data_IF_300571729778
#
_entry.id   IF_300571729778
#
_cell.length_a   1.000
_cell.length_b   1.000
_cell.length_c   1.000
_cell.angle_alpha   90.00
_cell.angle_beta   90.00
_cell.angle_gamma   90.00
#
_symmetry.space_group_name_H-M   'P 1'
#
loop_
_entity.id
_entity.type
_entity.pdbx_description
1 polymer ?
#
# COMPACT_ATOMS: atom_id res chain seq x y z
N UNK A 1 20.90 64.36 14.79
CA UNK A 1 21.35 62.85 14.08
C UNK A 1 20.86 61.76 14.71
N UNK A 2 19.91 61.36 14.70
CA UNK A 2 19.54 60.26 15.42
C UNK A 2 20.43 59.32 16.24
N UNK A 3 20.34 58.90 17.36
CA UNK A 3 20.74 58.20 18.66
C UNK A 3 20.29 56.43 18.06
N UNK A 4 21.09 55.84 19.37
CA UNK A 4 20.35 54.48 20.14
C UNK A 4 20.79 53.14 18.99
N UNK A 5 21.62 52.54 19.26
CA UNK A 5 22.11 51.05 19.91
C UNK A 5 20.26 50.00 19.67
N UNK A 6 21.22 48.46 19.53
CA UNK A 6 20.92 47.64 19.65
C UNK A 6 21.32 46.23 19.02
N UNK A 7 22.70 45.56 19.48
CA UNK A 7 22.71 44.42 18.66
C UNK A 7 21.28 43.29 19.86
N UNK A 8 20.65 43.06 18.89
CA UNK A 8 19.75 41.68 19.44
C UNK A 8 20.55 40.31 18.85
N UNK A 9 20.84 39.81 19.87
CA UNK A 9 21.80 38.50 19.74
C UNK A 9 20.58 37.55 19.47
N UNK A 10 21.70 36.49 19.32
CA UNK A 10 21.56 34.72 18.77
C UNK A 10 20.71 34.07 19.63
N UNK A 11 19.62 33.41 18.65
CA UNK A 11 18.98 32.18 19.52
C UNK A 11 19.14 31.50 18.16
N UNK A 12 20.17 30.07 18.37
CA UNK A 12 20.47 28.98 17.63
C UNK A 12 19.43 28.02 18.28
N UNK A 13 18.26 27.89 17.24
CA UNK A 13 17.62 26.46 17.86
C UNK A 13 18.38 25.50 17.12
N UNK A 14 19.16 24.79 18.33
CA UNK A 14 19.06 23.29 18.33
C UNK A 14 17.91 22.52 18.66
N UNK A 15 17.32 22.59 17.97
CA UNK A 15 16.07 20.82 17.41
C UNK A 15 16.84 19.80 18.17
N UNK A 16 17.70 19.38 19.23
CA UNK A 16 18.00 18.19 19.78
C UNK A 16 16.97 16.98 19.97
N UNK A 17 16.96 16.14 19.61
CA UNK A 17 16.13 14.54 19.20
C UNK A 17 14.77 14.66 20.75
N UNK A 18 13.71 14.84 20.50
CA UNK A 18 12.28 13.93 20.96
C UNK A 18 12.42 12.74 19.68
N UNK A 19 12.86 11.84 20.20
CA UNK A 19 12.20 10.55 19.80
C UNK A 19 10.96 10.54 20.59
N UNK A 20 10.10 10.70 19.85
CA UNK A 20 8.97 10.77 20.27
C UNK A 20 8.22 9.34 20.29
N UNK A 21 8.67 8.42 21.54
CA UNK A 21 8.13 6.95 21.18
C UNK A 21 6.66 7.08 20.62
N UNK A 22 6.46 6.90 19.93
CA UNK A 22 5.39 5.96 19.24
C UNK A 22 4.51 5.15 20.45
N UNK A 23 3.66 5.68 21.71
CA UNK A 23 3.04 4.37 22.27
C UNK A 23 2.43 3.28 21.55
N UNK A 24 2.95 2.29 22.17
CA UNK A 24 2.12 1.20 21.32
C UNK A 24 0.03 1.08 21.18
N UNK A 25 -0.26 1.79 22.18
CA UNK A 25 -1.65 2.28 21.76
C UNK A 25 -2.10 3.12 20.38
N UNK A 26 -1.30 4.11 19.84
CA UNK A 26 -1.23 4.95 19.06
C UNK A 26 -0.70 4.20 17.60
N UNK A 27 -0.33 3.04 17.36
CA UNK A 27 0.03 2.08 16.31
C UNK A 27 -1.27 1.27 15.88
N UNK A 28 -2.10 0.94 16.62
CA UNK A 28 -3.11 0.28 16.74
C UNK A 28 -4.20 0.78 16.48
N UNK A 29 -4.42 1.88 15.96
CA UNK A 29 -5.15 2.15 14.82
C UNK A 29 -4.86 3.29 13.78
N UNK A 30 -3.75 2.69 12.76
CA UNK A 30 -3.35 3.21 11.99
C UNK A 30 -4.36 2.67 10.78
N UNK A 31 -5.45 1.55 11.20
CA UNK A 31 -6.04 0.73 9.79
C UNK A 31 -7.13 0.31 10.63
N UNK A 32 -8.40 0.15 10.14
CA UNK A 32 -9.58 -0.24 10.76
C UNK A 32 -9.72 -1.67 10.16
N UNK A 33 -10.10 -2.81 11.14
CA UNK A 33 -9.94 -4.00 10.71
C UNK A 33 -10.87 -4.02 9.40
N UNK A 34 -11.79 -3.25 9.26
CA UNK A 34 -12.63 -3.21 7.48
C UNK A 34 -11.39 -3.16 6.58
N UNK A 35 -10.35 -2.06 6.45
CA UNK A 35 -9.45 -1.18 6.04
C UNK A 35 -8.54 -2.50 6.06
N UNK A 36 -8.25 -3.78 6.83
CA UNK A 36 -7.14 -4.91 6.52
C UNK A 36 -7.84 -5.26 6.22
N UNK A 37 -8.84 -6.37 6.53
CA UNK A 37 -9.34 -7.19 5.56
C UNK A 37 -9.51 -6.63 4.19
N UNK A 38 -9.79 -5.57 3.48
CA UNK A 38 -9.73 -5.63 2.01
C UNK A 38 -7.99 -4.92 2.02
N UNK A 39 -7.45 -4.96 2.55
CA UNK A 39 -5.71 -4.72 1.87
C UNK A 39 -5.36 -6.48 2.05
N UNK A 40 -6.14 -7.25 2.99
CA UNK A 40 -5.72 -8.61 2.84
C UNK A 40 -6.19 -8.96 1.55
N UNK A 41 -8.04 -8.78 1.55
CA UNK A 41 -8.07 -9.26 0.02
C UNK A 41 -7.36 -8.79 -1.35
N UNK A 42 -6.70 -7.45 -1.21
CA UNK A 42 -5.67 -7.06 -2.25
C UNK A 42 -4.43 -8.04 -2.11
N UNK A 43 -3.92 -8.19 -0.94
CA UNK A 43 -2.86 -8.72 -1.18
C UNK A 43 -2.57 -10.44 -1.99
N UNK A 44 -3.87 -11.19 -1.67
CA UNK A 44 -4.39 -12.65 -1.80
C UNK A 44 -4.33 -12.38 -3.39
N UNK A 45 -5.23 -11.27 -3.76
CA UNK A 45 -5.65 -11.36 -5.52
C UNK A 45 -4.30 -10.91 -5.95
N UNK A 46 -3.45 -10.12 -5.99
CA UNK A 46 -2.22 -9.31 -6.11
C UNK A 46 -0.93 -10.68 -6.32
N UNK A 47 -1.14 -11.71 -5.10
CA UNK A 47 -0.50 -12.28 -5.33
C UNK A 47 -0.58 -13.71 -6.43
N UNK A 48 -1.85 -13.76 -7.30
CA UNK A 48 -1.84 -14.93 -8.49
C UNK A 48 -1.78 -13.71 -9.92
N UNK A 49 -2.00 -12.63 -9.74
CA UNK A 49 -2.67 -12.02 -10.79
C UNK A 49 -1.95 -10.46 -11.19
N UNK A 50 -1.86 -9.73 -12.35
CA UNK A 50 -1.76 -10.58 -13.57
C UNK A 50 -1.15 -11.69 -13.66
N UNK A 51 0.42 -11.44 -12.97
CA UNK A 51 1.32 -12.50 -13.28
C UNK A 51 1.55 -13.06 -11.82
N UNK A 52 1.96 -14.68 -11.47
CA UNK A 52 2.38 -15.01 -10.34
C UNK A 52 3.14 -14.79 -9.63
N UNK A 53 2.89 -13.48 -8.10
CA UNK A 53 4.04 -13.24 -7.39
C UNK A 53 5.22 -14.12 -7.10
N UNK A 54 6.74 -14.02 -7.76
CA UNK A 54 7.74 -14.78 -7.61
C UNK A 54 7.68 -15.40 -6.35
N UNK A 55 8.41 -16.59 -5.23
CA UNK A 55 8.49 -16.95 -4.08
C UNK A 55 9.28 -16.47 -3.40
N UNK A 56 10.62 -15.36 -4.15
CA UNK A 56 11.54 -14.81 -3.07
C UNK A 56 12.40 -15.73 -2.81
N UNK A 57 12.10 -16.86 -2.60
CA UNK A 57 13.34 -17.71 -1.45
C UNK A 57 12.44 -17.71 0.23
N UNK A 58 11.12 -17.11 -0.27
CA UNK A 58 10.79 -17.45 1.30
C UNK A 58 9.80 -18.73 1.23
N UNK A 59 9.38 -18.72 2.54
CA UNK A 59 8.61 -20.16 3.05
C UNK A 59 6.88 -19.67 2.47
N UNK A 60 6.32 -20.88 2.02
CA UNK A 60 5.10 -20.88 1.59
C UNK A 60 4.91 -20.23 0.27
N UNK A 61 3.52 -20.39 0.03
CA UNK A 61 3.38 -19.67 -1.63
C UNK A 61 2.84 -18.47 -1.27
N UNK A 62 3.10 -17.25 -2.53
CA UNK A 62 2.64 -16.17 -2.37
C UNK A 62 1.20 -15.75 -1.58
N UNK A 63 0.57 -16.50 -2.06
CA UNK A 63 -1.02 -16.45 -1.07
C UNK A 63 -1.23 -16.82 0.10
N UNK A 64 -0.75 -18.43 0.83
CA UNK A 64 -0.50 -18.00 2.03
C UNK A 64 0.26 -17.14 3.13
N UNK A 65 1.22 -16.42 2.27
CA UNK A 65 2.18 -15.28 3.00
C UNK A 65 1.04 -13.84 3.13
N UNK A 66 0.43 -13.84 2.26
CA UNK A 66 -1.31 -12.76 2.36
C UNK A 66 -1.61 -13.09 4.04
N UNK A 67 -1.18 -12.93 4.70
CA UNK A 67 -1.98 -13.24 6.48
C UNK A 67 -1.83 -12.11 7.07
N UNK A 68 -2.78 -11.90 8.48
CA UNK A 68 -2.55 -11.25 9.07
C UNK A 68 -1.62 -10.59 9.88
N UNK A 69 -0.65 -11.50 9.75
CA UNK A 69 0.76 -11.26 11.31
C UNK A 69 1.79 -10.79 9.68
N UNK A 70 1.78 -11.25 8.33
CA UNK A 70 2.45 -10.14 7.52
C UNK A 70 1.85 -9.20 7.20
N UNK A 71 0.83 -8.67 7.08
CA UNK A 71 0.20 -7.27 7.30
C UNK A 71 0.35 -6.54 8.78
N UNK A 72 0.85 -7.42 9.37
CA UNK A 72 0.96 -6.47 10.40
C UNK A 72 2.42 -5.90 10.70
N UNK A 73 3.17 -7.06 9.89
CA UNK A 73 5.04 -6.74 10.16
C UNK A 73 4.95 -5.75 8.58
N UNK A 74 3.82 -5.82 7.66
CA UNK A 74 3.93 -4.28 6.86
C UNK A 74 3.49 -3.47 7.49
N UNK A 75 2.78 -3.51 8.33
CA UNK A 75 2.06 -2.29 9.03
C UNK A 75 3.15 -1.29 9.57
N UNK A 76 3.87 -1.79 10.42
CA UNK A 76 4.68 -1.85 11.04
C UNK A 76 5.68 -0.74 10.66
N UNK A 77 6.39 -1.12 9.48
CA UNK A 77 7.22 -0.25 8.38
C UNK A 77 6.68 0.82 8.10
N UNK A 78 5.86 0.94 7.90
CA UNK A 78 4.72 2.08 7.16
C UNK A 78 4.98 3.32 7.65
N UNK A 79 5.05 4.68 7.17
CA UNK A 79 5.55 5.96 7.80
C UNK A 79 3.73 6.38 7.99
N UNK A 80 3.60 7.52 8.67
CA UNK A 80 2.22 8.35 9.04
C UNK A 80 1.57 9.18 8.06
N UNK A 81 2.54 9.45 7.04
CA UNK A 81 2.15 10.08 5.85
C UNK A 81 1.36 8.92 4.69
N UNK A 82 2.09 7.50 4.54
CA UNK A 82 1.48 6.81 3.74
C UNK A 82 0.31 5.92 4.33
N UNK A 83 0.30 5.59 5.81
CA UNK A 83 -0.49 5.21 6.33
C UNK A 83 -2.07 6.22 5.84
N UNK A 84 -2.16 7.25 5.96
CA UNK A 84 -3.51 7.92 5.68
C UNK A 84 -3.55 7.61 4.02
N UNK A 85 -2.64 7.43 3.19
CA UNK A 85 -2.80 7.08 1.55
C UNK A 85 -3.34 5.65 1.78
N UNK A 86 -2.94 4.52 2.32
CA UNK A 86 -3.38 3.58 2.77
C UNK A 86 -5.02 3.76 2.93
N UNK A 87 -5.62 4.18 3.85
CA UNK A 87 -6.59 4.07 4.63
C UNK A 87 -7.49 4.89 3.96
N UNK A 88 -7.04 5.94 3.09
CA UNK A 88 -7.68 6.50 1.91
C UNK A 88 -8.22 5.83 0.76
N UNK A 89 -7.51 4.71 0.17
CA UNK A 89 -7.61 4.06 -0.68
C UNK A 89 -8.31 3.30 -0.29
N UNK A 90 -8.02 2.07 0.82
CA UNK A 90 -8.97 1.20 1.75
C UNK A 90 -10.48 1.66 1.75
N UNK A 91 -10.65 3.19 2.12
CA UNK A 91 -12.02 3.39 1.99
C UNK A 91 -12.51 3.97 0.46
N UNK A 92 -11.98 4.10 -0.85
CA UNK A 92 -12.49 4.35 -1.45
C UNK A 92 -12.77 2.68 -2.10
N UNK A 93 -12.20 1.77 -1.88
CA UNK A 93 -12.41 0.47 -2.46
C UNK A 93 -13.71 -0.11 -1.39
N UNK A 94 -13.78 0.16 -0.16
CA UNK A 94 -15.27 0.06 0.17
C UNK A 94 -16.25 0.49 -0.06
N UNK A 95 -16.11 1.54 -0.48
CA UNK A 95 -17.16 2.62 -1.11
C UNK A 95 -17.61 2.08 -2.07
N UNK A 96 -17.07 1.25 -2.73
CA UNK A 96 -17.40 0.79 -4.03
C UNK A 96 -18.04 -0.57 -3.96
N UNK A 97 -18.16 -1.40 -2.80
CA UNK A 97 -17.97 -2.74 -2.36
C UNK A 97 -16.92 -3.72 -2.63
N UNK A 98 -15.86 -3.30 -2.64
CA UNK A 98 -15.06 -4.37 -3.13
C UNK A 98 -14.40 -5.16 -2.11
N UNK A 99 -15.45 -5.43 -1.01
CA UNK A 99 -15.59 -6.25 0.50
C UNK A 99 -16.47 -7.26 0.37
N UNK A 100 -17.46 -6.98 -0.86
CA UNK A 100 -18.46 -7.81 -1.13
C UNK A 100 -18.80 -8.51 -2.34
N UNK A 101 -17.92 -8.08 -3.52
CA UNK A 101 -18.25 -8.53 -5.21
C UNK A 101 -17.01 -9.26 -5.70
N UNK A 102 -16.49 -10.26 -4.81
CA UNK A 102 -15.50 -11.00 -4.93
C UNK A 102 -13.80 -10.37 -6.05
N UNK A 103 -13.02 -11.20 -6.21
CA UNK A 103 -11.47 -11.11 -6.50
C UNK A 103 -11.98 -10.63 -7.82
N UNK A 104 -12.73 -10.46 -8.83
CA UNK A 104 -12.34 -10.12 -9.94
C UNK A 104 -12.98 -8.60 -10.35
N UNK A 105 -13.70 -8.43 -9.25
CA UNK A 105 -14.08 -6.48 -8.77
C UNK A 105 -13.46 -6.07 -8.28
N UNK A 106 -13.11 -6.42 -6.97
CA UNK A 106 -12.13 -5.84 -6.23
C UNK A 106 -10.17 -5.39 -7.15
N UNK A 107 -10.65 -6.32 -8.43
CA UNK A 107 -8.90 -6.07 -9.11
C UNK A 107 -9.44 -5.10 -10.11
N UNK A 108 -10.80 -4.60 -11.05
CA UNK A 108 -11.16 -4.07 -11.40
C UNK A 108 -11.17 -2.50 -10.97
N UNK A 109 -11.93 -2.74 -10.15
CA UNK A 109 -11.89 -1.13 -9.01
C UNK A 109 -10.58 -0.82 -8.70
N UNK A 110 -9.92 -1.10 -8.64
CA UNK A 110 -8.42 -0.95 -8.67
C UNK A 110 -7.48 -0.45 -9.46
N UNK A 111 -7.62 -0.86 -10.96
CA UNK A 111 -8.03 -0.81 -12.12
C UNK A 111 -8.56 0.70 -12.13
N UNK A 112 -9.49 0.83 -12.28
CA UNK A 112 -10.64 1.76 -12.32
C UNK A 112 -10.24 3.50 -11.46
N UNK A 113 -9.84 2.81 -10.15
CA UNK A 113 -9.29 4.22 -9.13
C UNK A 113 -7.69 4.68 -9.45
N UNK A 114 -6.98 3.63 -10.16
CA UNK A 114 -5.86 4.38 -10.37
C UNK A 114 -5.53 5.05 -11.68
N UNK A 115 -6.94 5.14 -12.77
CA UNK A 115 -7.25 5.82 -13.60
C UNK A 115 -7.31 7.32 -13.47
N UNK A 116 -8.39 7.33 -12.04
CA UNK A 116 -8.78 8.76 -11.39
C UNK A 116 -7.37 9.49 -10.68
N UNK A 117 -7.18 10.92 -11.08
CA UNK A 117 -5.72 11.51 -10.90
C UNK A 117 -6.23 11.58 -9.20
N UNK A 118 -7.12 11.72 -8.89
CA UNK A 118 -7.70 12.31 -7.34
C UNK A 118 -6.90 10.77 -6.24
N UNK A 119 -7.79 9.87 -7.16
CA UNK A 119 -7.51 8.31 -5.96
C UNK A 119 -5.91 7.48 -6.48
N UNK A 120 -5.50 8.12 -7.44
CA UNK A 120 -3.91 7.18 -7.54
C UNK A 120 -3.20 6.95 -6.58
N UNK A 121 -2.89 7.99 -6.41
CA UNK A 121 -1.96 7.90 -5.00
C UNK A 121 -2.37 6.83 -3.57
N UNK A 122 -3.59 7.09 -3.58
CA UNK A 122 -3.62 6.37 -2.13
C UNK A 122 -3.92 4.77 -2.84
N UNK A 123 -4.38 4.38 -4.41
CA UNK A 123 -4.41 3.04 -4.36
C UNK A 123 -3.27 2.57 -4.97
N UNK A 124 -2.29 3.01 -4.95
CA UNK A 124 -0.74 3.25 -5.37
C UNK A 124 -0.15 2.81 -3.94
N UNK A 125 -0.50 3.61 -2.72
CA UNK A 125 0.03 2.92 -0.97
C UNK A 125 -0.62 1.96 -0.82
N UNK A 126 -1.71 1.48 -1.09
CA UNK A 126 -2.50 0.22 -1.05
C UNK A 126 -1.81 -0.92 -1.60
N UNK A 127 -1.46 -0.91 -3.38
CA UNK A 127 -1.18 -2.04 -3.44
C UNK A 127 0.59 -2.39 -2.83
N UNK A 128 1.25 -0.97 -2.60
CA UNK A 128 2.66 -0.89 -2.05
C UNK A 128 2.47 -2.48 -0.58
N UNK A 129 1.49 -1.62 0.21
CA UNK A 129 1.51 -2.41 1.53
C UNK A 129 1.24 -3.69 0.91
N UNK A 130 -0.10 -4.12 -0.06
CA UNK A 130 -0.32 -5.95 -0.31
C UNK A 130 0.75 -6.35 -1.20
N UNK A 131 2.22 -5.75 -1.92
CA UNK A 131 2.65 -6.23 -2.29
C UNK A 131 3.60 -6.85 -1.01
N UNK A 132 3.91 -5.58 0.03
CA UNK A 132 5.01 -6.06 1.40
C UNK A 132 3.99 -7.04 2.18
N UNK A 133 3.15 -7.02 1.88
CA UNK A 133 2.44 -7.86 2.93
C UNK A 133 2.52 -9.19 2.37
N UNK A 134 2.65 -9.78 0.80
CA UNK A 134 3.02 -10.73 0.24
C UNK A 134 4.60 -11.18 0.29
N UNK A 135 5.58 -10.29 0.35
CA UNK A 135 6.75 -10.15 0.15
C UNK A 135 7.64 -9.17 0.67
N UNK A 136 8.47 -9.37 2.29
CA UNK A 136 9.24 -8.73 3.04
C UNK A 136 10.25 -7.90 2.42
N UNK A 137 10.60 -8.24 0.97
CA UNK A 137 11.82 -7.55 0.16
C UNK A 137 10.80 -6.31 -0.68
N UNK A 138 9.83 -6.07 -0.12
CA UNK A 138 9.49 -4.67 -0.92
C UNK A 138 9.07 -4.07 0.61
N UNK A 139 9.42 -2.49 0.68
CA UNK A 139 9.13 -1.34 1.08
C UNK A 139 7.69 -1.45 0.75
N UNK A 140 6.68 -1.15 1.71
CA UNK A 140 5.63 -0.74 1.56
C UNK A 140 5.13 0.95 1.45
N UNK A 141 6.61 1.34 1.91
CA UNK A 141 6.29 2.90 1.36
C UNK A 141 7.17 3.70 0.16
N UNK A 142 7.78 2.36 -0.18
CA UNK A 142 7.88 2.92 -2.07
C UNK A 142 6.69 2.26 -3.00
N UNK A 143 6.00 3.44 -3.82
CA UNK A 143 5.32 3.08 -5.03
C UNK A 143 5.58 2.32 -5.69
N UNK A 144 7.43 2.08 -6.27
CA UNK A 144 7.62 1.87 -7.69
C UNK A 144 6.78 0.30 -8.17
N UNK A 145 6.95 -0.44 -7.03
CA UNK A 145 6.81 -1.61 -7.42
C UNK A 145 5.05 -1.50 -7.39
N UNK A 146 4.46 -1.02 -6.71
CA UNK A 146 3.19 -0.93 -6.89
C UNK A 146 2.49 -0.18 -7.92
N UNK A 147 3.58 0.80 -8.73
CA UNK A 147 3.19 1.45 -9.77
C UNK A 147 2.82 0.13 -11.51
N UNK A 148 3.37 -0.54 -11.40
CA UNK A 148 3.95 -1.70 -12.44
C UNK A 148 2.91 -2.47 -12.38
N UNK A 149 1.94 -2.94 -10.86
CA UNK A 149 1.06 -4.17 -11.01
C UNK A 149 -0.41 -3.06 -11.21
N UNK A 150 -0.23 -2.24 -10.39
CA UNK A 150 -1.87 -0.87 -10.69
C UNK A 150 -1.41 -0.47 -12.35
N UNK A 151 -1.20 0.07 -12.67
CA UNK A 151 -0.98 0.23 -13.91
C UNK A 151 -0.89 -1.23 -15.43
N UNK A 152 -0.85 -1.90 -15.15
CA UNK A 152 -1.33 -3.79 -15.54
C UNK A 152 -2.57 -3.42 -15.26
N UNK A 153 -3.28 -3.84 -13.86
CA UNK A 153 -4.57 -3.40 -14.13
C UNK A 153 -5.06 -2.85 -14.48
N UNK A 154 -4.90 -1.38 -14.79
CA UNK A 154 -5.64 -0.35 -15.59
C UNK A 154 -5.83 -0.82 -17.07
N UNK A 155 -4.29 -0.94 -17.36
CA UNK A 155 -4.63 -1.32 -18.90
C UNK A 155 -5.29 -2.25 -19.09
N UNK A 156 -5.62 -3.56 -18.44
CA UNK A 156 -6.87 -4.37 -18.92
C UNK A 156 -7.90 -3.85 -17.93
N UNK A 157 -8.45 -3.32 -17.34
CA UNK A 157 -9.86 -2.74 -17.36
C UNK A 157 -10.09 -1.78 -18.77
N UNK A 158 -8.63 -0.87 -19.38
CA UNK A 158 -9.09 0.05 -20.31
C UNK A 158 -9.57 -1.03 -21.39
N UNK A 159 -8.91 -2.08 -21.55
CA UNK A 159 -9.44 -3.65 -22.57
C UNK A 159 -10.77 -3.89 -22.74
N UNK A 160 -11.64 -4.06 -21.45
CA UNK A 160 -12.11 -4.65 -20.90
C UNK A 160 -12.29 -6.00 -20.36
N UNK A 161 -11.07 -6.31 -20.22
CA UNK A 161 -10.35 -7.58 -20.05
C UNK A 161 -9.99 -7.60 -18.90
N UNK A 162 -10.74 -9.07 -18.53
CA UNK A 162 -10.82 -9.78 -16.80
C UNK A 162 -9.03 -10.07 -16.41
N UNK A 163 -8.93 -9.20 -15.33
CA UNK A 163 -7.64 -10.02 -14.68
C UNK A 163 -7.90 -10.98 -14.30
N UNK A 164 -7.11 -11.97 -15.12
CA UNK A 164 -7.14 -13.76 -15.14
C UNK A 164 -5.32 -13.47 -14.71
N UNK A 165 -4.95 -14.96 -14.05
CA UNK A 165 -3.78 -15.22 -14.11
C UNK A 165 -3.29 -15.62 -15.41
N UNK A 166 -1.89 -15.03 -16.28
CA UNK A 166 -1.63 -15.64 -16.90
C UNK A 166 -1.35 -17.16 -17.03
N UNK A 167 -1.55 -17.58 -18.59
CA UNK A 167 -1.76 -19.59 -17.78
C UNK A 167 0.05 -19.69 -18.57
N UNK A 168 0.76 -18.79 -19.25
CA UNK A 168 2.06 -19.19 -20.24
C UNK A 168 2.91 -19.35 -19.65
N UNK A 169 3.53 -19.94 -18.42
CA UNK A 169 4.53 -20.29 -18.05
C UNK A 169 4.54 -21.72 -16.44
N UNK A 170 3.76 -22.20 -17.17
CA UNK A 170 3.58 -23.49 -16.62
C UNK A 170 3.97 -25.17 -17.31
N UNK A 171 3.73 -24.67 -18.95
CA UNK A 171 4.43 -25.48 -20.10
C UNK A 171 5.67 -25.78 -20.35
N UNK A 172 6.53 -24.89 -19.53
CA UNK A 172 7.98 -24.89 -19.32
C UNK A 172 8.85 -25.66 -18.39
N UNK A 173 8.31 -26.85 -18.30
CA UNK A 173 9.28 -27.39 -17.03
C UNK A 173 8.81 -29.01 -17.62
#
# INVERSE_FOLDING_TARGET
MIGAAGIVGSATVVAVGSKQGISADGVEALLSDRQRAVILAVAKAGARVPVRFPDFGEDGTPESRADEARLDQAVQRLDAERAKHVAAGADALLARGADRKGRARLLAEIGRLSSDYQHRTSVEAVAALAIATVSSAFDPNSSHPAQMWVGGLRHLGERGEQPLPVQHLEDRR
#
